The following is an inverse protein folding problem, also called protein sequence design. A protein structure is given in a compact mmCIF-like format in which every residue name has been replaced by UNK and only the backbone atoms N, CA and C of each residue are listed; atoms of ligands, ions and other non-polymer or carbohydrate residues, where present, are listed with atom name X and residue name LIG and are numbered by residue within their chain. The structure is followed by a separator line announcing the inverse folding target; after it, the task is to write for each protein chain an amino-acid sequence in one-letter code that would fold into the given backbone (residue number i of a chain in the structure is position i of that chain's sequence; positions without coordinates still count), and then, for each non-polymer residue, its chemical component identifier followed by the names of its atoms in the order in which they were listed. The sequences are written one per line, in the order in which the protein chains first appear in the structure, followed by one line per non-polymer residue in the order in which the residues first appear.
data_IF_372228601897
#
_entry.id   IF_372228601897
#
_cell.length_a   1.000
_cell.length_b   1.000
_cell.length_c   1.000
_cell.angle_alpha   90.00
_cell.angle_beta   90.00
_cell.angle_gamma   90.00
#
_symmetry.space_group_name_H-M   'P 1'
#
loop_
_entity.id
_entity.type
_entity.pdbx_description
1 polymer ?
#
# COMPACT_ATOMS: atom_id res chain seq x y z
N UNK A 1 7.78 -7.04 -22.61
CA UNK A 1 8.70 -6.78 -22.12
C UNK A 1 8.11 -5.92 -20.68
N UNK A 2 8.86 -5.57 -19.89
CA UNK A 2 8.16 -4.86 -18.41
C UNK A 2 7.79 -3.30 -18.67
N UNK A 3 6.17 -3.20 -18.60
CA UNK A 3 5.50 -2.66 -19.25
C UNK A 3 5.72 -0.81 -18.22
N UNK A 4 5.70 -1.13 -17.09
CA UNK A 4 5.47 -0.33 -15.60
C UNK A 4 6.35 -0.85 -14.81
N UNK A 5 6.78 -0.17 -14.01
CA UNK A 5 7.67 -0.20 -12.77
C UNK A 5 7.26 0.86 -11.68
N UNK A 6 6.93 0.23 -10.01
CA UNK A 6 6.67 0.89 -8.83
C UNK A 6 7.35 0.74 -8.05
N UNK A 7 8.05 1.34 -7.23
CA UNK A 7 9.22 1.74 -5.80
C UNK A 7 7.72 2.65 -4.92
N UNK A 8 7.59 1.62 -3.77
CA UNK A 8 6.74 2.54 -2.59
C UNK A 8 7.13 2.06 -1.32
N UNK A 9 6.94 2.65 -0.33
CA UNK A 9 7.21 2.70 1.23
C UNK A 9 6.14 1.72 1.50
N UNK A 10 6.91 0.56 2.25
CA UNK A 10 5.69 -0.54 2.58
C UNK A 10 4.57 0.32 4.25
N UNK A 11 5.44 0.70 4.61
CA UNK A 11 4.74 1.44 5.76
C UNK A 11 3.33 1.69 5.41
N UNK A 12 3.19 2.69 4.96
CA UNK A 12 2.02 3.72 4.67
C UNK A 12 1.86 3.13 3.07
N UNK A 13 2.37 3.01 2.31
CA UNK A 13 1.86 2.65 0.69
C UNK A 13 2.40 3.51 -0.26
N UNK A 14 3.63 4.63 0.69
CA UNK A 14 3.62 6.14 -0.55
C UNK A 14 4.38 5.40 -1.36
N UNK A 15 4.16 6.04 -2.99
CA UNK A 15 5.24 5.85 -4.13
C UNK A 15 6.13 6.59 -4.06
N UNK A 16 7.17 5.83 -3.97
CA UNK A 16 8.47 6.60 -4.16
C UNK A 16 9.33 7.11 -5.32
N UNK A 17 9.52 6.31 -6.19
CA UNK A 17 9.37 6.48 -7.26
C UNK A 17 8.47 5.40 -8.69
N UNK A 18 8.84 6.24 -9.74
CA UNK A 18 7.72 5.38 -10.73
C UNK A 18 8.76 5.08 -12.28
N UNK A 19 9.45 3.68 -13.07
CA UNK A 19 9.60 4.22 -13.98
C UNK A 19 9.53 4.95 -15.11
N UNK A 20 10.24 6.10 -15.85
CA UNK A 20 9.88 6.77 -17.12
C UNK A 20 9.10 6.43 -18.11
N UNK A 21 8.17 6.68 -18.36
CA UNK A 21 7.35 6.12 -19.49
C UNK A 21 7.94 6.28 -20.53
N UNK A 22 8.69 5.14 -21.52
CA UNK A 22 9.80 5.70 -22.82
C UNK A 22 8.37 5.42 -23.86
N UNK A 23 8.18 6.49 -24.48
CA UNK A 23 7.24 6.25 -26.05
C UNK A 23 6.12 6.32 -25.70
N UNK A 24 5.55 7.44 -26.23
CA UNK A 24 3.59 7.48 -26.59
C UNK A 24 2.76 6.54 -27.07
N UNK A 25 2.81 6.01 -26.03
CA UNK A 25 1.63 4.61 -25.60
C UNK A 25 1.11 5.29 -24.33
N UNK A 26 0.13 6.74 -24.82
CA UNK A 26 -0.85 6.97 -24.28
C UNK A 26 -2.03 6.08 -24.12
N UNK A 27 -1.94 4.16 -24.39
CA UNK A 27 -2.84 3.61 -24.48
C UNK A 27 -3.36 3.44 -23.13
N UNK A 28 -4.86 3.70 -22.99
CA UNK A 28 -5.95 3.60 -21.48
C UNK A 28 -5.21 2.65 -20.76
N UNK A 29 -4.57 1.39 -21.38
CA UNK A 29 -4.28 0.39 -20.33
C UNK A 29 -2.68 0.86 -19.25
N UNK A 30 -2.21 1.81 -19.82
CA UNK A 30 -1.03 2.31 -19.11
C UNK A 30 -1.95 3.29 -18.11
N UNK A 31 -3.04 3.77 -17.98
CA UNK A 31 -3.59 4.52 -16.79
C UNK A 31 -4.36 3.36 -15.99
N UNK A 32 -4.78 1.83 -16.31
CA UNK A 32 -5.40 1.05 -15.38
C UNK A 32 -4.27 0.14 -15.16
N UNK A 33 -3.26 0.23 -15.59
CA UNK A 33 -2.34 -0.31 -14.97
C UNK A 33 -1.54 0.65 -13.81
N UNK A 34 -1.17 1.54 -14.02
CA UNK A 34 -1.02 2.63 -12.94
C UNK A 34 -1.80 2.64 -11.60
N UNK A 35 -3.55 2.91 -12.05
CA UNK A 35 -4.03 2.60 -10.51
C UNK A 35 -3.79 1.29 -10.08
N UNK A 36 -3.83 0.08 -10.91
CA UNK A 36 -4.25 -1.11 -10.31
C UNK A 36 -2.56 -1.07 -9.32
N UNK A 37 -1.49 -0.60 -9.93
CA UNK A 37 0.03 -0.61 -8.90
C UNK A 37 -0.38 0.36 -7.89
N UNK A 38 -0.98 1.40 -7.63
CA UNK A 38 -1.12 2.29 -6.59
C UNK A 38 -1.98 1.41 -5.82
N UNK A 39 -3.11 0.89 -5.90
CA UNK A 39 -4.06 0.27 -5.13
C UNK A 39 -3.26 -1.07 -4.49
N UNK A 40 -2.23 -1.79 -5.53
CA UNK A 40 -1.77 -2.89 -4.78
C UNK A 40 -0.73 -2.12 -3.53
N UNK A 41 0.11 -1.37 -3.71
CA UNK A 41 0.69 -0.90 -2.88
C UNK A 41 0.15 -0.48 -1.11
N UNK A 42 -1.07 -0.07 -1.51
CA UNK A 42 -1.64 0.71 -0.83
C UNK A 42 -2.56 -0.79 0.19
N UNK A 43 -2.77 -2.05 -0.84
CA UNK A 43 -3.15 -2.71 0.21
C UNK A 43 -2.32 -3.49 0.58
N UNK A 44 -0.55 -3.83 0.16
CA UNK A 44 0.45 -4.26 0.74
C UNK A 44 0.44 -3.56 1.50
N UNK A 45 0.42 -2.22 2.11
CA UNK A 45 0.70 -1.79 3.36
C UNK A 45 -0.17 -1.48 4.95
N UNK A 46 -1.30 -2.34 4.16
CA UNK A 46 -2.57 -2.40 5.21
C UNK A 46 -2.08 -3.87 5.78
N UNK A 47 -1.02 -4.87 4.93
CA UNK A 47 -0.93 -6.28 5.49
C UNK A 47 -1.43 -7.09 4.75
N UNK A 48 -2.38 -6.81 3.34
CA UNK A 48 -2.71 -7.98 2.80
C UNK A 48 -1.88 -8.93 2.24
N UNK A 49 -0.63 -8.96 2.51
CA UNK A 49 0.64 -9.29 1.93
C UNK A 49 1.49 -9.81 3.08
N UNK A 50 1.99 -10.78 3.41
CA UNK A 50 3.34 -11.00 4.48
C UNK A 50 4.71 -10.93 4.13
N UNK A 51 4.84 -9.27 4.14
CA UNK A 51 6.02 -8.80 3.72
C UNK A 51 6.75 -9.18 2.82
N UNK A 52 6.28 -8.61 1.52
CA UNK A 52 7.25 -9.47 0.48
C UNK A 52 7.97 -7.89 0.52
N UNK A 53 9.41 -8.57 0.56
CA UNK A 53 10.36 -7.57 0.21
C UNK A 53 10.35 -7.16 -1.53
N UNK A 54 9.75 -7.83 -2.18
CA UNK A 54 9.65 -7.57 -3.36
C UNK A 54 8.67 -8.12 -3.88
N UNK A 55 7.85 -8.01 -4.90
CA UNK A 55 6.41 -8.91 -5.24
C UNK A 55 6.19 -8.36 -6.94
N UNK A 56 5.96 -9.41 -7.53
CA UNK A 56 5.62 -9.62 -8.83
C UNK A 56 4.25 -9.48 -9.32
N UNK A 57 3.31 -8.52 -9.69
CA UNK A 57 1.97 -8.60 -9.85
C UNK A 57 2.15 -9.58 -12.03
N UNK A 58 1.23 -9.88 -12.10
CA UNK A 58 1.36 -10.55 -12.90
C UNK A 58 -0.30 -10.84 -13.25
N UNK A 59 -0.74 -9.97 -14.06
CA UNK A 59 -1.63 -9.04 -14.24
C UNK A 59 -1.74 -9.84 -16.06
N UNK A 60 -2.87 -10.30 -16.58
CA UNK A 60 -3.10 -10.89 -18.13
C UNK A 60 -3.15 -9.80 -18.85
N UNK A 61 -3.51 -8.38 -18.53
CA UNK A 61 -3.24 -7.05 -18.81
C UNK A 61 -2.22 -6.34 -19.53
N UNK A 62 -0.96 -6.28 -18.11
CA UNK A 62 0.00 -6.02 -17.97
C UNK A 62 1.40 -6.56 -17.94
N UNK A 63 1.34 -7.43 -18.44
CA UNK A 63 2.28 -8.42 -18.26
C UNK A 63 1.98 -10.00 -19.20
N UNK A 64 1.40 -9.99 -20.25
CA UNK A 64 1.20 -11.08 -21.23
C UNK A 64 2.44 -11.80 -21.64
N UNK A 65 3.82 -11.54 -22.03
CA UNK A 65 4.62 -11.97 -22.67
C UNK A 65 6.03 -12.34 -22.27
N UNK A 66 6.08 -11.85 -20.97
CA UNK A 66 7.32 -11.75 -20.51
C UNK A 66 8.16 -12.65 -19.79
N UNK A 67 9.12 -13.09 -19.67
CA UNK A 67 9.69 -14.14 -19.10
C UNK A 67 9.68 -14.07 -17.27
N UNK A 68 8.99 -14.97 -16.30
CA UNK A 68 9.20 -14.89 -15.03
C UNK A 68 10.07 -14.49 -14.70
N UNK A 69 11.50 -15.41 -14.85
CA UNK A 69 12.52 -15.50 -14.62
C UNK A 69 13.23 -14.60 -14.92
N UNK A 70 13.41 -13.46 -16.06
CA UNK A 70 13.76 -12.19 -16.18
C UNK A 70 13.25 -11.11 -15.28
N UNK A 71 12.19 -11.37 -14.78
CA UNK A 71 10.80 -10.19 -14.18
C UNK A 71 12.07 -10.49 -13.12
N UNK A 72 11.95 -11.49 -12.38
CA UNK A 72 12.90 -11.64 -11.00
C UNK A 72 14.50 -11.03 -11.04
N UNK A 73 15.00 -11.28 -12.26
CA UNK A 73 16.78 -10.74 -12.07
C UNK A 73 16.35 -8.99 -11.78
N UNK A 74 15.24 -8.96 -13.29
CA UNK A 74 15.04 -7.27 -12.96
C UNK A 74 14.70 -6.81 -11.91
N UNK A 75 13.60 -7.33 -11.16
CA UNK A 75 13.67 -6.61 -9.36
C UNK A 75 14.57 -7.13 -8.89
N UNK A 76 15.62 -8.05 -8.43
CA UNK A 76 16.93 -8.39 -8.14
C UNK A 76 18.23 -7.31 -7.92
N UNK A 77 17.95 -6.79 -9.18
CA UNK A 77 18.85 -5.54 -9.64
C UNK A 77 18.37 -4.34 -9.25
N UNK A 78 17.06 -4.17 -9.69
CA UNK A 78 16.58 -2.61 -8.75
C UNK A 78 16.56 -2.75 -7.40
N UNK A 79 16.60 -3.75 -6.58
CA UNK A 79 16.45 -3.71 -5.46
C UNK A 79 18.04 -3.55 -4.62
N UNK A 80 18.92 -4.06 -5.14
CA UNK A 80 20.73 -3.71 -4.94
C UNK A 80 20.99 -2.11 -5.21
N UNK A 81 20.00 -1.59 -6.25
CA UNK A 81 20.42 -0.35 -6.13
C UNK A 81 19.93 0.43 -5.33
N UNK A 82 18.26 0.34 -4.95
CA UNK A 82 17.55 0.95 -4.30
C UNK A 82 18.14 0.88 -2.77
N UNK A 83 19.13 -0.55 -2.15
CA UNK A 83 19.79 -0.66 -0.92
C UNK A 83 20.63 0.56 -0.96
N UNK A 84 21.13 0.73 -1.95
CA UNK A 84 22.14 2.16 -2.12
C UNK A 84 21.78 3.55 -1.38
N UNK A 85 20.56 3.70 -1.28
CA UNK A 85 19.98 4.91 -0.66
C UNK A 85 19.54 4.80 0.75
N UNK A 86 20.11 5.90 1.18
CA UNK A 86 19.62 6.38 2.81
C UNK A 86 18.55 5.24 3.00
N UNK A 87 18.28 4.65 4.02
CA UNK A 87 17.28 4.49 4.92
C UNK A 87 16.14 5.74 5.36
N UNK A 88 17.15 6.50 6.48
CA UNK A 88 16.41 7.85 6.91
C UNK A 88 16.02 9.09 5.88
N UNK A 89 16.49 8.75 4.58
CA UNK A 89 15.94 9.75 3.96
C UNK A 89 14.70 9.32 3.42
N UNK A 90 14.07 8.05 3.17
CA UNK A 90 13.09 7.36 2.55
C UNK A 90 12.17 7.51 4.10
N UNK A 91 12.71 7.02 4.74
CA UNK A 91 11.50 7.40 6.14
C UNK A 91 11.17 9.15 6.49
N UNK A 92 12.39 10.24 6.35
CA UNK A 92 11.49 11.31 6.20
C UNK A 92 10.66 11.95 4.81
N UNK A 93 10.87 11.14 3.77
CA UNK A 93 9.84 11.82 2.66
C UNK A 93 8.43 11.42 3.07
N UNK A 94 7.70 12.71 3.01
CA UNK A 94 6.09 12.95 2.38
C UNK A 94 5.60 12.43 1.50
N UNK A 95 6.05 13.26 0.21
CA UNK A 95 5.73 13.63 -0.85
C UNK A 95 5.65 12.54 -1.82
N UNK A 96 4.84 11.79 -2.44
CA UNK A 96 4.30 10.96 -3.47
C UNK A 96 5.56 11.20 -4.65
N UNK A 97 6.18 10.24 -4.96
CA UNK A 97 7.20 10.22 -5.86
C UNK A 97 8.01 11.34 -5.93
N UNK A 98 8.80 11.15 -4.41
CA UNK A 98 9.98 12.14 -4.01
C UNK A 98 11.05 11.84 -4.49
N UNK A 99 11.55 10.36 -5.14
CA UNK A 99 12.79 9.92 -5.26
C UNK A 99 13.44 10.06 -6.94
N UNK A 100 12.79 11.04 -7.90
CA UNK A 100 12.88 11.39 -9.45
C UNK A 100 14.22 10.83 -9.68
N UNK A 101 15.40 11.12 -8.90
CA UNK A 101 16.83 10.30 -9.69
C UNK A 101 16.76 8.83 -9.53
N UNK A 102 15.74 8.41 -9.11
CA UNK A 102 15.68 6.70 -9.04
C UNK A 102 14.94 6.76 -10.56
N UNK A 103 14.00 7.65 -10.93
CA UNK A 103 13.47 6.91 -12.03
C UNK A 103 14.50 6.71 -13.00
N UNK A 104 15.44 7.35 -13.52
CA UNK A 104 16.76 6.46 -13.79
C UNK A 104 17.54 5.78 -14.04
N UNK A 105 17.74 5.30 -12.79
CA UNK A 105 17.77 3.88 -12.50
C UNK A 105 17.21 2.60 -12.80
N UNK A 106 15.86 3.07 -12.72
CA UNK A 106 14.62 2.53 -13.20
C UNK A 106 14.73 1.88 -15.02
N UNK A 107 14.79 3.16 -15.58
CA UNK A 107 14.95 3.08 -17.18
C UNK A 107 16.57 2.35 -17.58
N UNK A 108 17.56 2.69 -16.46
CA UNK A 108 18.50 2.05 -17.08
C UNK A 108 18.53 0.90 -16.98
N UNK A 109 18.28 0.19 -15.91
CA UNK A 109 18.04 -1.09 -15.49
C UNK A 109 17.24 -1.96 -16.51
N UNK A 110 15.82 -1.30 -16.91
CA UNK A 110 15.04 -1.94 -17.64
C UNK A 110 15.92 -1.76 -18.78
N UNK A 111 16.54 -1.45 -19.56
CA UNK A 111 16.84 -1.51 -20.91
C UNK A 111 17.97 -2.39 -21.11
N UNK A 112 18.17 -2.73 -20.21
CA UNK A 112 19.22 -4.17 -20.09
C UNK A 112 18.11 -5.56 -19.79
N UNK A 113 16.74 -5.17 -19.86
CA UNK A 113 15.63 -6.43 -19.68
C UNK A 113 14.89 -6.54 -20.81
N UNK A 114 15.18 -5.17 -21.84
CA UNK A 114 14.01 -4.81 -22.50
C UNK A 114 14.17 -6.04 -23.98
N UNK A 115 15.20 -6.77 -24.23
CA UNK A 115 15.57 -7.86 -25.20
C UNK A 115 15.70 -9.07 -24.61
N UNK A 116 14.88 -9.72 -24.34
CA UNK A 116 14.87 -11.20 -23.76
C UNK A 116 16.21 -12.11 -24.52
N UNK A 117 16.86 -11.61 -26.18
CA UNK A 117 17.21 -12.49 -26.96
C UNK A 117 18.70 -12.57 -26.39
N UNK A 118 18.74 -11.11 -26.07
CA UNK A 118 20.48 -11.29 -25.44
C UNK A 118 21.17 -11.94 -24.59
N UNK A 119 22.40 -12.34 -25.00
CA UNK A 119 23.38 -13.18 -24.51
C UNK A 119 23.24 -13.32 -22.89
N UNK A 120 23.14 -11.82 -22.29
CA UNK A 120 22.88 -11.80 -20.86
C UNK A 120 21.90 -12.01 -20.25
N UNK A 121 20.71 -12.24 -21.09
CA UNK A 121 19.67 -12.69 -20.45
C UNK A 121 18.94 -14.05 -20.44
N UNK A 122 19.57 -14.25 -21.78
CA UNK A 122 19.63 -16.07 -22.41
C UNK A 122 20.39 -17.15 -21.35
N UNK A 123 21.48 -15.81 -20.53
CA UNK A 123 22.10 -16.45 -19.66
C UNK A 123 21.64 -16.83 -17.77
N UNK A 124 21.26 -15.85 -18.34
CA UNK A 124 20.31 -15.60 -16.78
C UNK A 124 18.71 -16.52 -16.56
N UNK A 125 18.24 -17.24 -17.74
CA UNK A 125 17.37 -17.92 -18.23
C UNK A 125 17.64 -19.06 -18.26
N UNK A 126 18.92 -19.37 -18.35
CA UNK A 126 19.44 -21.10 -18.00
C UNK A 126 20.08 -21.24 -16.69
N UNK A 127 20.15 -19.88 -16.21
CA UNK A 127 20.93 -20.43 -14.44
C UNK A 127 20.08 -21.40 -13.83
N UNK A 128 20.78 -22.34 -13.21
CA UNK A 128 19.98 -23.33 -12.15
C UNK A 128 19.55 -22.38 -10.93
N UNK A 129 19.40 -21.30 -11.25
CA UNK A 129 19.01 -20.46 -9.46
C UNK A 129 17.80 -20.38 -8.85
N UNK A 130 17.34 -22.09 -7.70
CA UNK A 130 16.51 -21.87 -7.40
C UNK A 130 16.12 -21.00 -6.21
N UNK A 131 17.04 -19.76 -6.17
CA UNK A 131 16.49 -18.83 -5.13
C UNK A 131 15.20 -17.86 -5.38
N UNK A 132 14.24 -18.15 -6.34
CA UNK A 132 13.22 -17.76 -6.74
C UNK A 132 12.49 -17.60 -5.30
N UNK A 133 12.49 -18.11 -4.24
CA UNK A 133 11.92 -18.25 -3.44
C UNK A 133 10.91 -17.30 -2.44
N UNK A 134 11.34 -16.07 -2.52
CA UNK A 134 10.80 -14.59 -1.77
C UNK A 134 9.97 -13.57 -2.32
N UNK A 135 9.22 -14.50 -3.84
CA UNK A 135 8.55 -13.65 -4.60
C UNK A 135 7.08 -13.85 -4.57
N UNK A 136 6.16 -13.15 -4.09
CA UNK A 136 4.76 -13.54 -3.79
C UNK A 136 4.51 -12.64 -5.14
N UNK A 137 3.48 -13.98 -5.99
CA UNK A 137 2.66 -13.33 -6.93
C UNK A 137 1.80 -13.96 -7.01
N UNK A 138 0.66 -12.94 -6.52
CA UNK A 138 -0.99 -12.97 -6.40
C UNK A 138 -1.25 -12.25 -7.86
N UNK A 139 -2.60 -13.10 -7.89
CA UNK A 139 -3.56 -12.36 -9.11
C UNK A 139 -4.22 -10.96 -8.75
N UNK A 140 -4.34 -9.81 -9.20
CA UNK A 140 -4.64 -8.40 -8.82
C UNK A 140 -6.07 -8.68 -7.86
N UNK A 141 -6.87 -9.41 -8.44
CA UNK A 141 -8.37 -9.73 -7.84
C UNK A 141 -8.13 -10.57 -6.60
N UNK A 142 -6.95 -11.40 -5.94
CA UNK A 142 -7.35 -11.83 -5.14
C UNK A 142 -6.43 -11.14 -3.87
N UNK A 143 -5.26 -9.88 -4.44
CA UNK A 143 -4.99 -8.74 -3.56
C UNK A 143 -5.68 -7.92 -2.91
N UNK A 144 -6.86 -7.64 -3.75
CA UNK A 144 -8.28 -6.93 -3.36
C UNK A 144 -9.13 -7.65 -2.60
N UNK A 145 -9.17 -8.43 -2.99
CA UNK A 145 -10.34 -9.44 -2.42
C UNK A 145 -10.17 -9.60 -0.53
N UNK A 146 -8.96 -10.09 -0.75
CA UNK A 146 -8.08 -10.30 0.57
C UNK A 146 -8.80 -8.93 2.10
N UNK A 147 -9.02 -7.68 1.01
CA UNK A 147 -9.57 -6.28 1.57
C UNK A 147 -10.78 -7.05 2.43
N UNK A 148 -11.80 -8.05 1.80
CA UNK A 148 -13.37 -8.44 2.49
C UNK A 148 -13.40 -9.05 3.48
N UNK A 149 -12.22 -9.45 4.19
CA UNK A 149 -11.78 -10.51 5.54
C UNK A 149 -11.13 -9.52 6.61
N UNK A 150 -10.72 -8.63 6.58
CA UNK A 150 -10.02 -7.14 7.86
C UNK A 150 -10.62 -6.47 8.17
N UNK A 151 -12.12 -6.65 7.75
CA UNK A 151 -12.87 -5.54 9.03
C UNK A 151 -13.86 -6.31 10.12
N UNK A 152 -13.31 -7.40 10.20
CA UNK A 152 -13.71 -8.90 11.53
C UNK A 152 -12.23 -9.26 12.11
N UNK A 153 -11.33 -8.78 12.45
CA UNK A 153 -9.86 -9.14 13.56
C UNK A 153 -9.41 -7.86 13.51
N UNK A 154 -10.06 -6.54 13.07
CA UNK A 154 -8.78 -5.39 13.70
C UNK A 154 -9.75 -4.84 14.79
N UNK A 155 -10.74 -5.49 15.16
CA UNK A 155 -11.20 -5.04 16.71
C UNK A 155 -10.84 -5.62 17.40
N UNK A 156 -10.30 -6.54 17.36
CA UNK A 156 -9.47 -7.51 18.60
C UNK A 156 -7.84 -7.36 18.65
N UNK A 157 -7.44 -5.70 18.89
CA UNK A 157 -6.16 -5.90 19.07
C UNK A 157 -5.94 -4.35 19.36
N UNK A 158 -6.63 -3.44 20.15
CA UNK A 158 -6.38 -2.22 21.08
C UNK A 158 -6.85 -2.27 21.90
N UNK A 159 -6.26 -2.35 23.37
CA UNK A 159 -6.23 -2.15 24.54
C UNK A 159 -6.87 -0.44 24.65
N UNK A 160 -8.24 -0.38 25.08
CA UNK A 160 -8.72 0.87 25.00
C UNK A 160 -8.68 1.03 26.17
N UNK A 161 -7.74 2.40 26.19
CA UNK A 161 -7.79 3.40 27.11
C UNK A 161 -9.14 3.57 27.23
N UNK A 162 -9.53 3.77 28.39
CA UNK A 162 -11.11 3.85 28.60
C UNK A 162 -11.94 5.45 28.14
N UNK A 163 -12.42 5.11 26.86
CA UNK A 163 -13.29 6.18 26.69
C UNK A 163 -14.46 5.30 27.17
N UNK A 164 -15.41 5.85 28.21
CA UNK A 164 -16.50 5.49 29.12
C UNK A 164 -17.35 6.10 27.97
N UNK A 165 -18.20 4.79 27.20
CA UNK A 165 -18.73 4.44 26.60
C UNK A 165 -20.37 4.49 27.49
N UNK A 166 -20.92 6.07 27.77
CA UNK A 166 -22.03 6.37 28.49
C UNK A 166 -23.21 5.27 28.32
N UNK A 167 -22.85 4.47 28.98
CA UNK A 167 -24.33 3.63 28.52
C UNK A 167 -25.47 4.48 29.53
N UNK A 168 -26.11 4.83 29.08
CA UNK A 168 -28.00 5.61 30.13
C UNK A 168 -28.26 4.16 30.43
N UNK A 169 -27.87 4.05 31.41
CA UNK A 169 -28.92 3.12 32.33
C UNK A 169 -29.74 4.36 32.65
N UNK A 170 -31.36 4.03 32.64
CA UNK A 170 -32.31 3.77 32.80
C UNK A 170 -32.20 5.02 34.31
N UNK A 171 -31.72 4.60 35.27
CA UNK A 171 -31.20 5.23 36.64
C UNK A 171 -30.82 6.71 36.03
N UNK A 172 -29.73 6.46 35.41
CA UNK A 172 -29.46 8.25 35.01
C UNK A 172 -30.54 9.12 34.46
N UNK A 173 -31.39 8.49 33.82
CA UNK A 173 -32.49 9.56 33.27
C UNK A 173 -33.25 9.94 34.47
N UNK A 174 -33.53 9.15 35.65
CA UNK A 174 -33.79 9.63 36.56
C UNK A 174 -33.81 10.89 37.51
N UNK A 175 -31.70 10.60 37.92
CA UNK A 175 -31.72 11.78 38.03
C UNK A 175 -31.35 13.14 37.36
N UNK A 176 -31.42 13.11 36.30
CA UNK A 176 -31.52 14.17 35.32
C UNK A 176 -33.25 14.81 35.52
N UNK A 177 -33.83 14.41 35.70
CA UNK A 177 -35.11 15.00 35.74
C UNK A 177 -35.54 15.55 36.94
N UNK A 178 -35.11 14.44 37.87
CA UNK A 178 -34.83 15.54 39.20
C UNK A 178 -34.82 16.59 39.56
N UNK A 179 -33.19 16.55 38.61
CA UNK A 179 -31.84 17.69 38.93
C UNK A 179 -33.17 19.03 38.33
N UNK A 180 -33.61 18.55 37.51
CA UNK A 180 -34.43 19.92 36.08
C UNK A 180 -35.62 20.13 36.82
N UNK A 181 -36.27 19.35 37.58
CA UNK A 181 -37.77 19.44 38.68
C UNK A 181 -37.14 20.87 39.57
N UNK A 182 -36.07 20.48 40.25
CA UNK A 182 -35.59 21.30 41.54
C UNK A 182 -35.35 22.43 40.73
N UNK A 183 -34.87 22.42 39.92
CA UNK A 183 -33.69 23.87 39.21
C UNK A 183 -34.90 24.35 38.77
N UNK A 184 -35.98 24.15 38.48
CA UNK A 184 -37.53 24.62 37.97
C UNK A 184 -37.97 25.36 39.28
N UNK A 185 -38.14 24.60 40.52
CA UNK A 185 -38.81 24.89 41.62
C UNK A 185 -38.15 26.19 42.09
N UNK A 186 -36.82 26.07 42.21
CA UNK A 186 -35.84 27.21 42.52
C UNK A 186 -35.84 28.69 42.18
N UNK A 187 -36.46 28.54 40.68
CA UNK A 187 -36.28 29.48 39.98
C UNK A 187 -37.88 30.29 39.56
N UNK A 188 -38.94 29.68 40.04
CA UNK A 188 -40.06 30.02 40.17
C UNK A 188 -40.12 30.37 41.77
N UNK A 189 -39.31 29.78 42.70
CA UNK A 189 -39.54 30.69 43.98
C UNK A 189 -38.69 31.80 44.19
N UNK A 190 -37.47 32.33 43.30
CA UNK A 190 -37.17 33.35 42.64
C UNK A 190 -37.34 34.13 42.09
N UNK A 191 -38.58 34.40 41.54
CA UNK A 191 -39.22 34.83 40.58
C UNK A 191 -40.22 35.59 41.68
N UNK A 192 -40.68 34.64 42.84
CA UNK A 192 -41.99 34.75 43.31
C UNK A 192 -42.08 36.09 44.79
N UNK A 193 -40.91 35.33 45.04
CA UNK A 193 -39.63 36.44 46.49
C UNK A 193 -39.04 37.99 45.66
N UNK A 194 -39.27 38.38 44.32
CA UNK A 194 -38.97 39.84 44.20
C UNK A 194 -40.50 40.61 43.10
#
# INVERSE_FOLDING_TARGET
MVKLTFVGRLSDGLPLAQGIRYLNEEDENSSICRQKGELILKQISLGALTHPKMSILIDHHCFQSYPRKLAFYYLKDLQKEFQKIDIKLIEKVSRPYAFIGFDHVIGNIRRQYLDIRTQANLSKLNSGDNQICDIITDDFSNVINNEKKPENYRRASETPHMIPALKWTPTKILTIITAVVLWLSITITYKMAR
#
